data_IF_816035899410
#
_entry.id   IF_816035899410
#
_cell.length_a   1.000
_cell.length_b   1.000
_cell.length_c   1.000
_cell.angle_alpha   90.00
_cell.angle_beta   90.00
_cell.angle_gamma   90.00
#
_symmetry.space_group_name_H-M   'P 1'
#
loop_
_entity.id
_entity.type
_entity.pdbx_description
1 polymer ?
#
# COMPACT_ATOMS: atom_id res chain seq x y z
N UNK A 1 -15.96 -54.45 -1.69
CA UNK A 1 -15.09 -53.00 -1.25
C UNK A 1 -16.24 -52.05 -0.26
N UNK A 2 -15.61 -52.32 0.64
CA UNK A 2 -16.02 -51.31 1.33
C UNK A 2 -15.59 -50.24 1.30
N UNK A 3 -17.01 -48.96 0.78
CA UNK A 3 -16.66 -47.65 0.57
C UNK A 3 -17.19 -47.38 2.39
N UNK A 4 -16.06 -46.58 2.78
CA UNK A 4 -16.01 -45.80 4.44
C UNK A 4 -16.11 -44.10 3.86
N UNK A 5 -17.86 -44.15 3.56
CA UNK A 5 -18.52 -43.44 3.64
C UNK A 5 -18.24 -42.28 4.89
N UNK A 6 -18.21 -41.26 4.74
CA UNK A 6 -17.77 -39.99 5.60
C UNK A 6 -18.66 -40.27 6.64
N UNK A 7 -18.07 -40.03 7.99
CA UNK A 7 -19.21 -40.16 9.30
C UNK A 7 -19.39 -38.63 9.52
N UNK A 8 -20.85 -38.33 9.91
CA UNK A 8 -21.56 -37.49 9.97
C UNK A 8 -20.51 -36.55 11.24
N UNK A 9 -19.41 -37.19 12.21
CA UNK A 9 -18.56 -36.70 12.96
C UNK A 9 -17.51 -35.93 12.28
N UNK A 10 -16.80 -36.37 11.04
CA UNK A 10 -16.22 -36.40 10.52
C UNK A 10 -16.74 -34.45 9.86
N UNK A 11 -18.05 -34.71 9.23
CA UNK A 11 -17.57 -33.75 8.95
C UNK A 11 -18.60 -32.43 9.37
N UNK A 12 -18.77 -32.78 10.94
CA UNK A 12 -18.90 -31.79 11.94
C UNK A 12 -17.42 -31.32 12.69
N UNK A 13 -16.51 -31.85 12.63
CA UNK A 13 -15.28 -31.70 12.93
C UNK A 13 -14.25 -30.42 11.78
N UNK A 14 -14.91 -30.88 10.85
CA UNK A 14 -14.61 -30.42 9.23
C UNK A 14 -14.47 -28.68 9.46
N UNK A 15 -16.08 -28.41 9.56
CA UNK A 15 -16.84 -27.22 9.68
C UNK A 15 -16.14 -26.52 10.89
N UNK A 16 -16.09 -27.27 12.22
CA UNK A 16 -15.43 -26.92 13.30
C UNK A 16 -14.60 -26.08 12.94
N UNK A 17 -13.12 -27.12 12.53
CA UNK A 17 -11.89 -26.34 12.12
C UNK A 17 -12.10 -25.09 11.02
N UNK A 18 -12.75 -25.25 10.29
CA UNK A 18 -12.81 -24.07 9.46
C UNK A 18 -13.39 -23.19 10.22
N UNK A 19 -14.54 -23.27 11.02
CA UNK A 19 -14.39 -21.72 11.85
C UNK A 19 -13.72 -21.54 12.97
N UNK A 20 -13.15 -22.36 13.56
CA UNK A 20 -11.90 -21.76 14.34
C UNK A 20 -10.76 -21.07 13.36
N UNK A 21 -10.33 -21.96 12.41
CA UNK A 21 -9.60 -21.43 11.60
C UNK A 21 -9.65 -19.86 11.27
N UNK A 22 -11.03 -19.75 10.41
CA UNK A 22 -11.37 -18.65 10.57
C UNK A 22 -11.63 -17.41 11.44
N UNK A 23 -11.81 -17.94 12.39
CA UNK A 23 -12.02 -16.77 13.58
C UNK A 23 -10.40 -16.47 14.06
N UNK A 24 -9.54 -16.94 14.11
CA UNK A 24 -8.12 -16.60 14.29
C UNK A 24 -7.81 -16.29 12.92
N UNK A 25 -8.12 -15.92 12.20
CA UNK A 25 -7.27 -15.03 10.69
C UNK A 25 -8.19 -13.65 11.25
N UNK A 26 -9.57 -13.67 11.26
CA UNK A 26 -9.92 -12.22 11.34
C UNK A 26 -9.58 -12.20 13.21
N UNK A 27 -8.77 -12.84 14.03
CA UNK A 27 -8.47 -12.04 14.73
C UNK A 27 -7.16 -11.30 14.99
N UNK A 28 -5.58 -11.93 13.81
CA UNK A 28 -5.14 -11.57 12.93
C UNK A 28 -5.04 -10.70 12.45
N UNK A 29 -6.15 -9.67 12.07
CA UNK A 29 -6.00 -8.36 11.94
C UNK A 29 -7.23 -7.61 12.71
N UNK A 30 -6.57 -7.03 13.72
CA UNK A 30 -7.25 -6.22 14.45
C UNK A 30 -7.85 -5.09 13.41
N UNK A 31 -9.24 -4.63 13.76
CA UNK A 31 -9.41 -3.60 12.76
C UNK A 31 -8.55 -2.45 13.50
N UNK A 32 -7.88 -1.51 12.91
CA UNK A 32 -7.31 -0.62 13.03
C UNK A 32 -7.68 0.24 13.91
N UNK A 33 -7.13 0.25 15.41
CA UNK A 33 -8.09 0.98 16.27
C UNK A 33 -6.93 2.57 16.17
N UNK A 34 -6.74 2.75 15.38
CA UNK A 34 -6.15 4.40 14.99
C UNK A 34 -7.64 5.11 14.55
N UNK A 35 -8.48 5.96 15.13
CA UNK A 35 -8.80 6.40 14.96
C UNK A 35 -8.52 8.06 14.36
N UNK A 36 -7.73 8.15 14.39
CA UNK A 36 -7.02 9.56 14.32
C UNK A 36 -6.72 9.58 13.21
N UNK A 37 -7.11 10.67 11.93
CA UNK A 37 -6.68 11.03 10.68
C UNK A 37 -5.22 11.75 10.81
N UNK A 38 -5.12 12.46 12.07
CA UNK A 38 -3.57 13.21 12.07
C UNK A 38 -2.62 12.37 12.46
N UNK A 39 -2.43 11.30 13.24
CA UNK A 39 -1.67 10.46 12.85
C UNK A 39 -1.77 9.81 11.95
N UNK A 40 -2.36 8.72 11.35
CA UNK A 40 -2.59 8.57 9.65
C UNK A 40 -1.54 8.90 9.04
N UNK A 41 -1.90 10.51 8.76
CA UNK A 41 -1.23 11.62 8.50
C UNK A 41 0.29 11.38 8.64
N UNK A 42 0.60 11.72 9.78
CA UNK A 42 2.06 11.81 10.11
C UNK A 42 2.55 10.20 9.81
N UNK A 43 1.92 8.84 10.09
CA UNK A 43 2.77 7.93 9.78
C UNK A 43 2.70 8.07 8.25
N UNK A 44 2.20 8.41 7.47
CA UNK A 44 2.39 8.59 6.01
C UNK A 44 3.63 9.17 5.27
N UNK A 45 3.34 10.45 6.19
CA UNK A 45 4.94 11.46 6.02
C UNK A 45 6.34 10.76 6.13
N UNK A 46 6.06 9.99 7.49
CA UNK A 46 7.54 9.38 8.18
C UNK A 46 7.63 8.35 7.42
N UNK A 47 6.76 7.36 6.41
CA UNK A 47 6.90 7.00 5.38
C UNK A 47 7.46 6.93 4.53
N UNK A 48 7.02 7.84 3.84
CA UNK A 48 6.82 8.67 2.32
C UNK A 48 8.60 9.26 2.65
N UNK A 49 8.99 9.79 3.83
CA UNK A 49 10.27 10.73 3.78
C UNK A 49 11.19 8.77 3.57
N UNK A 50 11.22 8.16 4.51
CA UNK A 50 12.30 7.27 4.93
C UNK A 50 12.38 6.49 3.29
N UNK A 51 11.22 6.01 2.56
CA UNK A 51 10.97 5.78 1.38
C UNK A 51 11.76 6.69 0.54
N UNK A 52 11.26 7.97 0.36
CA UNK A 52 12.78 9.07 -0.94
C UNK A 52 13.91 8.92 -0.20
N UNK A 53 13.98 8.73 0.82
CA UNK A 53 15.71 9.01 1.50
C UNK A 53 16.69 7.07 1.04
N UNK A 54 15.60 6.32 1.28
CA UNK A 54 16.02 5.05 0.38
C UNK A 54 16.03 4.64 -0.80
N UNK A 55 15.47 6.09 -1.94
CA UNK A 55 15.64 5.95 -3.07
C UNK A 55 16.69 7.05 -3.61
N UNK A 56 17.00 7.46 -3.10
CA UNK A 56 18.50 8.22 -3.00
C UNK A 56 19.91 7.55 -2.76
N UNK A 57 19.51 6.68 -1.75
CA UNK A 57 20.90 6.00 -0.98
C UNK A 57 20.83 4.75 -1.85
N UNK A 58 19.81 4.00 -2.17
CA UNK A 58 19.85 2.71 -3.05
C UNK A 58 19.85 3.10 -5.01
N UNK A 59 19.59 4.02 -5.31
CA UNK A 59 19.30 4.43 -6.65
C UNK A 59 17.88 3.82 -7.08
N UNK A 60 16.68 2.92 -6.30
CA UNK A 60 15.76 2.13 -6.98
C UNK A 60 14.62 2.97 -7.76
N UNK A 61 13.67 2.68 -7.83
CA UNK A 61 12.52 3.18 -8.52
C UNK A 61 11.67 2.60 -7.15
N UNK A 62 11.21 4.15 -6.65
CA UNK A 62 9.90 3.27 -5.74
C UNK A 62 8.61 4.16 -5.96
N UNK A 63 7.36 3.38 -5.84
CA UNK A 63 5.96 4.20 -5.82
C UNK A 63 5.23 3.80 -5.06
N UNK A 64 4.12 5.02 -4.95
CA UNK A 64 3.06 4.33 -3.84
C UNK A 64 1.70 4.34 -4.98
N UNK A 65 1.41 3.10 -4.45
CA UNK A 65 -0.42 2.72 -4.73
C UNK A 65 -1.54 2.88 -3.70
N UNK A 66 -1.73 3.95 -3.60
CA UNK A 66 -3.19 4.68 -2.47
C UNK A 66 -4.79 3.84 -3.19
N UNK A 67 -5.26 3.66 -1.86
CA UNK A 67 -6.58 3.02 -2.09
C UNK A 67 -7.15 3.97 -1.42
N UNK A 68 -8.78 4.36 -0.96
CA UNK A 68 -9.77 4.72 -0.05
C UNK A 68 -9.04 4.40 1.43
N UNK A 69 -8.80 2.95 1.10
CA UNK A 69 -8.70 2.24 2.74
C UNK A 69 -7.27 2.09 2.98
N UNK A 70 -6.18 2.25 2.20
CA UNK A 70 -5.00 1.66 2.52
C UNK A 70 -3.83 2.20 1.64
N UNK A 71 -3.11 2.56 1.84
CA UNK A 71 -1.63 2.75 0.80
C UNK A 71 -0.58 1.78 1.15
N UNK A 72 0.23 1.51 -0.12
CA UNK A 72 1.62 0.30 -0.22
C UNK A 72 2.70 1.31 -1.02
N UNK A 73 3.34 1.73 -0.52
CA UNK A 73 4.60 1.86 -1.35
C UNK A 73 5.54 0.61 -2.27
N UNK A 74 5.96 0.50 -3.11
CA UNK A 74 6.38 -0.51 -3.99
C UNK A 74 7.45 -0.25 -4.69
N UNK A 75 8.23 -1.06 -5.23
CA UNK A 75 9.45 -1.24 -5.38
C UNK A 75 9.73 -1.71 -7.01
N UNK A 76 9.90 -1.00 -8.19
CA UNK A 76 10.29 -1.13 -9.15
C UNK A 76 11.06 -2.93 -9.35
N UNK A 77 11.22 -3.62 -9.83
CA UNK A 77 12.10 -4.78 -10.13
C UNK A 77 12.73 -4.73 -11.39
N UNK A 78 13.77 -4.45 -12.06
CA UNK A 78 13.98 -4.54 -13.42
C UNK A 78 14.50 -5.82 -13.44
N UNK A 79 14.67 -6.30 -15.12
CA UNK A 79 15.00 -8.05 -15.30
C UNK A 79 16.46 -8.25 -14.51
N UNK A 80 17.10 -7.60 -14.45
CA UNK A 80 18.44 -7.83 -14.15
C UNK A 80 18.82 -8.06 -12.61
N UNK A 81 18.36 -7.38 -11.89
CA UNK A 81 17.97 -7.95 -10.56
C UNK A 81 16.91 -9.24 -9.80
N UNK A 82 16.37 -9.34 -10.88
CA UNK A 82 15.35 -10.76 -10.57
C UNK A 82 15.73 -11.88 -10.62
N UNK A 83 17.18 -11.84 -11.05
CA UNK A 83 17.77 -13.44 -10.84
C UNK A 83 17.52 -14.48 -11.98
N UNK A 84 16.09 -14.17 -12.88
CA UNK A 84 15.54 -14.83 -13.96
C UNK A 84 16.17 -15.01 -15.12
N UNK A 85 17.18 -14.23 -15.18
CA UNK A 85 18.16 -14.95 -16.03
C UNK A 85 18.28 -15.98 -16.99
N UNK A 86 17.24 -17.13 -16.26
CA UNK A 86 17.30 -18.37 -16.81
C UNK A 86 16.14 -19.22 -16.86
N UNK A 87 15.06 -19.17 -17.11
CA UNK A 87 14.02 -20.02 -17.15
C UNK A 87 12.98 -19.10 -18.33
N UNK A 88 12.97 -19.94 -20.25
CA UNK A 88 11.95 -19.34 -20.87
C UNK A 88 10.51 -19.73 -20.79
N UNK A 89 10.09 -18.86 -20.50
CA UNK A 89 8.82 -19.02 -21.10
C UNK A 89 8.36 -18.02 -21.48
N UNK A 90 7.60 -17.26 -22.62
CA UNK A 90 7.42 -16.10 -23.30
C UNK A 90 6.41 -15.06 -22.89
N UNK A 91 6.57 -14.80 -21.37
CA UNK A 91 5.86 -13.32 -20.94
C UNK A 91 6.67 -11.88 -20.44
N UNK A 92 6.37 -11.19 -21.10
CA UNK A 92 7.12 -9.76 -20.99
C UNK A 92 7.78 -9.29 -19.92
N UNK A 93 9.24 -9.86 -20.40
CA UNK A 93 10.12 -9.72 -19.19
C UNK A 93 10.32 -8.21 -18.89
N UNK A 94 9.00 -7.30 -18.59
CA UNK A 94 9.06 -6.01 -18.52
C UNK A 94 9.70 -5.85 -16.47
N UNK A 95 10.07 -4.23 -16.78
CA UNK A 95 9.85 -4.05 -15.19
C UNK A 95 8.62 -4.23 -14.47
N UNK A 96 8.34 -4.61 -13.02
CA UNK A 96 7.13 -5.01 -12.41
C UNK A 96 7.26 -4.28 -11.18
N UNK A 97 6.37 -3.75 -10.92
CA UNK A 97 5.89 -3.09 -9.62
C UNK A 97 6.10 -4.48 -8.27
N UNK A 98 6.49 -4.43 -7.31
CA UNK A 98 5.82 -5.10 -6.26
C UNK A 98 6.30 -4.72 -5.25
N UNK A 99 4.85 -4.83 -4.30
CA UNK A 99 5.34 -4.39 -2.61
C UNK A 99 7.00 -4.45 -2.10
N UNK A 100 6.55 -3.07 -1.17
CA UNK A 100 8.00 -2.84 -0.88
C UNK A 100 7.98 -3.20 0.66
N UNK A 101 9.09 -4.58 1.30
CA UNK A 101 8.93 -5.20 1.92
C UNK A 101 10.34 -4.95 3.13
N UNK A 102 10.26 -4.39 4.18
CA UNK A 102 11.61 -3.28 4.53
C UNK A 102 11.36 -4.23 6.14
N UNK A 103 12.40 -4.79 6.46
CA UNK A 103 12.60 -5.37 8.31
C UNK A 103 12.30 -4.16 8.75
N UNK A 104 11.29 -4.50 9.70
CA UNK A 104 11.26 -3.66 11.00
C UNK A 104 10.67 -1.88 10.39
N UNK A 105 10.51 -2.26 9.12
CA UNK A 105 9.38 -0.69 8.77
C UNK A 105 8.46 -1.12 7.65
N UNK A 106 7.43 -0.31 8.35
CA UNK A 106 6.13 -0.45 7.58
C UNK A 106 5.87 0.33 6.94
N UNK A 107 6.28 -0.28 5.70
CA UNK A 107 6.03 0.05 4.17
C UNK A 107 4.36 0.00 3.41
N UNK A 108 3.03 0.05 4.43
CA UNK A 108 1.98 -0.28 3.54
C UNK A 108 1.37 0.45 5.48
N UNK A 109 0.01 1.03 4.91
CA UNK A 109 -0.96 1.14 5.98
C UNK A 109 -2.73 1.79 5.51
N UNK A 110 -3.33 1.83 6.73
CA UNK A 110 -4.74 1.53 6.58
C UNK A 110 -5.14 3.16 6.74
N UNK A 111 -6.13 3.29 5.95
CA UNK A 111 -7.25 4.35 6.22
C UNK A 111 -7.76 4.06 7.79
N UNK A 112 -8.13 4.98 8.51
CA UNK A 112 -8.41 4.69 9.87
C UNK A 112 -9.99 4.58 9.71
N UNK A 113 -10.09 5.67 9.61
CA UNK A 113 -12.18 5.44 9.32
C UNK A 113 -12.10 6.61 8.47
N UNK A 114 -11.52 7.10 8.07
CA UNK A 114 -11.87 8.39 7.03
C UNK A 114 -11.30 7.94 5.56
N UNK A 115 -11.91 7.96 3.85
CA UNK A 115 -11.65 7.89 3.34
C UNK A 115 -10.06 8.09 2.52
N UNK A 116 -9.37 7.76 2.01
CA UNK A 116 -8.16 8.51 1.15
C UNK A 116 -8.54 8.90 0.14
N UNK A 117 -8.09 10.31 -0.67
CA UNK A 117 -8.30 10.68 -1.91
C UNK A 117 -7.43 11.72 -1.79
N UNK A 118 -6.82 10.82 -3.40
CA UNK A 118 -5.72 11.47 -3.98
C UNK A 118 -6.00 12.42 -5.22
N UNK A 119 -4.90 13.63 -5.68
CA UNK A 119 -5.46 14.71 -6.22
C UNK A 119 -4.15 15.28 -7.27
N UNK A 120 -4.10 15.29 -8.27
CA UNK A 120 -2.85 15.77 -8.72
C UNK A 120 -2.87 17.08 -9.22
N UNK A 121 -1.68 17.92 -9.35
CA UNK A 121 -2.00 19.42 -9.70
C UNK A 121 -2.57 19.40 -11.23
N UNK A 122 -2.00 18.76 -11.89
CA UNK A 122 -2.52 18.73 -13.70
C UNK A 122 -3.80 18.48 -13.39
N UNK A 123 -4.77 17.91 -12.66
CA UNK A 123 -6.37 17.86 -12.61
C UNK A 123 -6.56 16.34 -13.45
N UNK A 124 -4.96 15.37 -13.15
CA UNK A 124 -5.61 14.25 -13.78
C UNK A 124 -6.96 13.23 -12.51
N UNK A 125 -7.45 12.62 -13.35
CA UNK A 125 -8.56 11.82 -12.34
C UNK A 125 -7.84 10.62 -11.52
N UNK A 126 -7.95 10.57 -10.54
CA UNK A 126 -7.12 9.22 -9.53
C UNK A 126 -8.10 8.06 -9.78
N UNK A 127 -7.90 7.45 -9.89
CA UNK A 127 -8.56 5.88 -10.29
C UNK A 127 -7.70 4.62 -9.60
N UNK A 128 -8.36 4.20 -8.45
CA UNK A 128 -7.57 3.24 -7.36
C UNK A 128 -7.49 2.31 -7.75
N UNK A 129 -6.16 1.25 -8.09
CA UNK A 129 -6.16 0.11 -8.72
C UNK A 129 -4.10 -0.03 -8.53
N UNK A 130 -3.95 -1.37 -8.99
CA UNK A 130 -2.95 -2.35 -8.69
C UNK A 130 -1.82 -1.83 -9.39
N UNK A 131 -1.82 -0.56 -10.03
CA UNK A 131 -0.64 0.08 -10.80
C UNK A 131 -0.56 1.30 -9.92
N UNK A 132 0.69 2.06 -9.39
CA UNK A 132 1.30 2.83 -8.85
C UNK A 132 0.51 4.07 -9.21
N UNK A 133 -0.21 4.53 -8.16
CA UNK A 133 -0.47 6.45 -8.82
C UNK A 133 0.62 7.29 -8.41
N UNK A 134 1.33 7.27 -7.47
CA UNK A 134 2.90 8.02 -7.52
C UNK A 134 3.81 8.00 -7.55
N UNK A 135 5.04 7.81 -8.59
CA UNK A 135 6.36 7.77 -8.64
C UNK A 135 6.97 8.57 -7.56
N UNK A 136 8.68 7.86 -6.56
CA UNK A 136 9.07 8.34 -6.33
C UNK A 136 10.96 8.12 -7.28
N UNK A 137 11.20 8.75 -7.53
CA UNK A 137 12.41 8.90 -8.42
C UNK A 137 14.16 8.71 -7.62
N UNK A 138 14.72 8.11 -7.79
CA UNK A 138 15.89 8.23 -7.24
C UNK A 138 16.76 9.25 -7.12
N UNK A 139 16.65 10.09 -7.86
CA UNK A 139 16.59 11.93 -7.61
C UNK A 139 16.29 12.55 -7.00
N UNK A 140 15.92 12.14 -5.76
CA UNK A 140 14.61 12.38 -4.75
C UNK A 140 13.57 13.48 -5.10
N UNK A 141 13.05 13.23 -6.71
CA UNK A 141 11.75 13.61 -7.28
C UNK A 141 10.56 13.38 -6.61
N UNK A 142 9.68 13.36 -7.05
CA UNK A 142 8.25 13.07 -6.30
C UNK A 142 7.08 13.39 -7.31
N UNK A 143 6.49 12.42 -7.99
CA UNK A 143 5.48 12.77 -8.46
C UNK A 143 4.77 14.06 -8.06
N UNK A 144 4.14 14.97 -7.67
CA UNK A 144 3.19 16.25 -7.26
C UNK A 144 1.99 15.59 -6.87
N UNK A 145 1.43 15.38 -5.80
CA UNK A 145 0.75 15.21 -5.27
C UNK A 145 -0.26 15.92 -3.93
N UNK A 146 -1.77 15.98 -3.82
CA UNK A 146 -2.06 16.12 -2.65
C UNK A 146 -2.92 14.90 -2.14
N UNK A 147 -2.65 14.52 -1.07
CA UNK A 147 -3.27 13.87 0.06
C UNK A 147 -4.40 13.87 0.84
N UNK A 148 -5.70 13.83 0.68
CA UNK A 148 -6.75 13.95 0.95
C UNK A 148 -7.09 12.75 2.14
N UNK A 149 -7.07 12.73 3.73
CA UNK A 149 -7.93 12.02 4.20
C UNK A 149 -9.37 13.11 5.18
N UNK A 150 -10.21 12.20 4.71
CA UNK A 150 -11.82 12.36 4.48
C UNK A 150 -11.83 14.01 4.18
N UNK A 151 -12.57 14.66 5.07
CA UNK A 151 -13.02 16.18 4.80
C UNK A 151 -12.07 16.90 5.48
N UNK A 152 -11.16 17.12 6.35
CA UNK A 152 -10.99 18.29 6.91
C UNK A 152 -9.27 18.17 6.58
N UNK A 153 -8.39 16.98 6.40
CA UNK A 153 -6.66 17.09 6.26
C UNK A 153 -6.16 16.75 5.10
N UNK A 154 -5.64 17.79 4.82
CA UNK A 154 -4.95 17.45 3.46
C UNK A 154 -3.14 17.46 3.30
N UNK A 155 -2.74 16.99 2.59
CA UNK A 155 -1.07 17.11 2.48
C UNK A 155 -0.62 17.12 1.67
N UNK A 156 -0.16 18.36 0.91
CA UNK A 156 0.52 18.20 -0.46
C UNK A 156 2.23 17.98 -0.52
N UNK A 157 2.01 17.63 -1.38
CA UNK A 157 3.67 17.00 -1.36
C UNK A 157 4.09 17.51 -3.12
N UNK A 158 5.55 18.28 -3.01
CA UNK A 158 5.42 19.05 -4.39
C UNK A 158 6.73 18.09 -5.04
N UNK A 159 7.03 18.46 -6.07
CA UNK A 159 8.30 17.74 -7.21
C UNK A 159 9.25 17.40 -6.50
N UNK A 160 9.48 18.47 -5.10
CA UNK A 160 10.83 18.02 -4.89
C UNK A 160 10.61 16.96 -3.87
N UNK A 161 9.90 16.79 -3.49
CA UNK A 161 9.12 15.54 -2.11
C UNK A 161 8.79 16.64 -0.97
N UNK A 162 9.04 17.75 -0.87
CA UNK A 162 8.90 18.79 -0.09
C UNK A 162 7.76 18.70 0.30
N UNK A 163 6.96 18.67 1.33
CA UNK A 163 5.38 18.71 2.30
C UNK A 163 5.33 19.77 3.13
N UNK A 164 3.98 20.30 2.55
CA UNK A 164 3.29 21.41 3.22
C UNK A 164 1.85 20.93 3.84
N UNK A 165 1.72 20.67 4.96
CA UNK A 165 0.00 20.17 5.13
C UNK A 165 -0.97 21.79 4.78
N UNK A 166 -1.42 21.08 4.47
CA UNK A 166 -2.84 22.04 3.92
C UNK A 166 -3.94 21.77 4.52
N UNK A 167 -4.58 22.73 5.77
CA UNK A 167 -5.73 22.70 5.96
C UNK A 167 -6.83 23.25 4.99
N UNK A 168 -7.89 22.28 4.49
CA UNK A 168 -8.79 23.08 3.91
C UNK A 168 -9.48 24.59 4.49
N UNK A 169 -9.25 25.67 4.51
CA UNK A 169 -9.97 26.90 5.66
C UNK A 169 -11.18 26.50 4.51
N UNK A 170 -12.36 26.22 5.28
CA UNK A 170 -14.23 26.42 4.74
C UNK A 170 -14.10 27.60 4.61
N UNK A 171 -13.81 28.47 3.52
CA UNK A 171 -13.94 29.76 2.99
C UNK A 171 -15.66 30.10 3.33
N UNK A 172 -16.26 30.77 3.69
CA UNK A 172 -17.02 31.45 4.51
C UNK A 172 -18.39 31.78 3.43
#
# INVERSE_FOLDING_TARGET
>A
MQQRGFTLLEMMLILLLMGVSAGMVMLAFPPSRENDPAQTLERFQAQLSFVRDRGLQTGQFYAISIHPDRWQFMRLLTPDESGNAGEADGGEEGSRWQPLQIARVATSGSAASEPLALSFPDGAAWTPGEQPDVLLFPGGEVTPFQLHIGRGLALEVDARGDVQPTQREESP
#
